data_IF_401703922672
#
_entry.id   IF_401703922672
#
_cell.length_a   1.000
_cell.length_b   1.000
_cell.length_c   1.000
_cell.angle_alpha   90.00
_cell.angle_beta   90.00
_cell.angle_gamma   90.00
#
_symmetry.space_group_name_H-M   'P 1'
#
loop_
_entity.id
_entity.type
_entity.pdbx_description
1 polymer ?
#
# COMPACT_ATOMS: atom_id res chain seq x y z
N UNK A 1 -67.85 1.74 -26.26
CA UNK A 1 -66.09 1.57 -26.32
C UNK A 1 -65.70 1.11 -24.81
N UNK A 2 -65.08 0.65 -24.87
CA UNK A 2 -64.26 -0.79 -23.67
C UNK A 2 -63.24 0.03 -23.65
N UNK A 3 -62.86 0.83 -22.29
CA UNK A 3 -61.57 1.39 -21.54
C UNK A 3 -60.94 0.65 -21.08
N UNK A 4 -60.77 -0.90 -20.95
CA UNK A 4 -60.33 -1.17 -19.86
C UNK A 4 -59.19 -2.61 -20.13
N UNK A 5 -58.04 -2.62 -20.66
CA UNK A 5 -57.50 -3.45 -21.04
C UNK A 5 -55.88 -3.04 -21.28
N UNK A 6 -55.31 -2.01 -20.92
CA UNK A 6 -54.29 -1.53 -20.73
C UNK A 6 -53.51 -1.51 -19.08
N UNK A 7 -53.63 -2.07 -18.23
CA UNK A 7 -53.10 -2.18 -16.76
C UNK A 7 -53.04 -4.15 -17.32
N UNK A 8 -52.20 -4.25 -17.44
CA UNK A 8 -50.60 -4.18 -16.92
C UNK A 8 -49.43 -4.82 -17.70
N UNK A 9 -48.96 -3.53 -18.22
CA UNK A 9 -47.71 -3.45 -18.79
C UNK A 9 -47.10 -2.85 -19.11
N UNK A 10 -46.98 -1.42 -18.50
CA UNK A 10 -46.36 -0.12 -18.23
C UNK A 10 -45.39 -0.64 -16.91
N UNK A 11 -45.09 -1.82 -16.03
CA UNK A 11 -44.62 -1.87 -14.93
C UNK A 11 -42.91 -2.51 -14.80
N UNK A 12 -42.54 -3.16 -15.67
CA UNK A 12 -42.14 -3.75 -15.86
C UNK A 12 -40.71 -3.06 -16.67
N UNK A 13 -40.61 -1.93 -17.65
CA UNK A 13 -38.78 -1.30 -18.25
C UNK A 13 -38.22 -0.21 -17.27
N UNK A 14 -39.52 0.16 -15.70
CA UNK A 14 -38.85 1.40 -15.39
C UNK A 14 -37.91 0.45 -13.80
N UNK A 15 -37.97 -0.86 -13.59
CA UNK A 15 -37.08 -1.27 -12.64
C UNK A 15 -36.25 -1.55 -12.73
N UNK A 16 -35.26 -1.57 -14.57
CA UNK A 16 -34.02 -1.60 -14.65
C UNK A 16 -32.76 -0.85 -14.90
N UNK A 17 -33.18 0.69 -14.57
CA UNK A 17 -32.40 1.72 -14.81
C UNK A 17 -31.49 2.15 -13.62
N UNK A 18 -31.77 1.37 -12.57
CA UNK A 18 -31.79 1.67 -10.74
C UNK A 18 -30.20 0.43 -10.84
N UNK A 19 -29.71 0.02 -11.64
CA UNK A 19 -28.26 -0.65 -11.32
C UNK A 19 -26.71 -0.09 -11.66
N UNK A 20 -26.77 1.08 -12.15
CA UNK A 20 -25.47 1.53 -12.00
C UNK A 20 -24.67 2.59 -10.88
N UNK A 21 -24.67 1.42 -9.91
CA UNK A 21 -23.69 1.93 -8.57
C UNK A 21 -22.25 1.62 -9.11
N UNK A 22 -21.65 3.08 -8.85
CA UNK A 22 -20.73 3.05 -9.43
C UNK A 22 -19.98 2.95 -7.79
N UNK A 23 -19.93 2.44 -6.81
CA UNK A 23 -19.37 2.51 -5.73
C UNK A 23 -17.46 3.04 -5.85
N UNK A 24 -17.47 4.38 -5.14
CA UNK A 24 -16.49 4.48 -5.30
C UNK A 24 -15.60 3.65 -4.53
N UNK A 25 -13.86 3.84 -4.97
CA UNK A 25 -12.87 2.44 -4.25
C UNK A 25 -12.61 3.53 -2.94
N UNK A 26 -12.52 2.27 -2.15
CA UNK A 26 -12.03 3.15 -0.80
C UNK A 26 -10.82 4.02 -0.61
N UNK A 27 -10.07 4.10 -1.46
CA UNK A 27 -8.63 4.74 -2.13
C UNK A 27 -9.33 6.36 -2.51
N UNK A 28 -10.83 6.49 -3.35
CA UNK A 28 -10.42 7.76 -3.54
C UNK A 28 -11.94 8.43 -2.50
N UNK A 29 -12.32 7.84 -1.51
CA UNK A 29 -12.89 8.48 -0.42
C UNK A 29 -12.25 8.97 1.22
N UNK A 30 -11.03 7.79 0.73
CA UNK A 30 -9.97 8.32 1.87
C UNK A 30 -9.02 9.41 1.59
N UNK A 31 -9.10 9.94 -0.04
CA UNK A 31 -7.97 10.48 -0.45
C UNK A 31 -8.96 12.58 -0.87
N UNK A 32 -10.01 12.34 0.10
CA UNK A 32 -10.90 13.86 0.14
C UNK A 32 -10.10 13.97 1.38
N UNK A 33 -9.60 15.40 0.81
CA UNK A 33 -9.36 16.56 1.56
C UNK A 33 -7.84 16.37 1.99
N UNK A 34 -6.81 15.49 1.21
CA UNK A 34 -5.85 15.66 1.22
C UNK A 34 -4.28 16.41 0.60
N UNK A 35 -4.11 17.24 1.05
CA UNK A 35 -2.91 18.42 0.15
C UNK A 35 -2.15 17.72 -0.80
N UNK A 36 -2.20 16.95 -2.01
CA UNK A 36 -1.26 16.56 -2.71
C UNK A 36 0.09 17.01 -2.89
N UNK A 37 0.35 18.41 -2.82
CA UNK A 37 1.23 18.94 -2.57
C UNK A 37 2.22 19.04 -1.56
N UNK A 38 1.83 18.16 -0.53
CA UNK A 38 2.81 18.08 0.25
C UNK A 38 3.24 16.65 0.47
N UNK A 39 4.11 16.65 -0.93
CA UNK A 39 5.20 15.28 -1.01
C UNK A 39 5.96 15.39 0.13
N UNK A 40 6.36 13.91 0.89
CA UNK A 40 7.24 13.69 1.58
C UNK A 40 8.85 14.38 1.18
N UNK A 41 9.31 14.40 0.01
CA UNK A 41 10.71 15.20 0.18
C UNK A 41 10.51 16.93 0.60
N UNK A 42 9.54 17.30 0.06
CA UNK A 42 9.20 18.84 0.56
C UNK A 42 9.05 19.15 1.55
N UNK A 43 8.03 17.91 2.15
CA UNK A 43 7.46 18.41 3.58
C UNK A 43 9.44 18.29 4.81
N UNK A 44 10.19 17.34 3.72
CA UNK A 44 11.04 17.25 4.64
C UNK A 44 12.46 18.20 5.06
N UNK A 45 12.48 19.40 3.66
CA UNK A 45 13.16 20.33 3.30
C UNK A 45 12.36 21.51 3.93
N UNK A 46 11.21 21.40 4.44
CA UNK A 46 10.43 22.78 4.65
C UNK A 46 9.27 22.23 5.78
N UNK A 47 9.42 21.57 6.44
CA UNK A 47 8.92 21.02 7.53
C UNK A 47 7.30 22.46 8.06
N UNK A 48 8.26 23.48 8.70
CA UNK A 48 7.18 24.14 8.76
C UNK A 48 6.03 24.66 8.23
N UNK A 49 6.30 24.81 6.86
CA UNK A 49 5.51 25.06 5.53
C UNK A 49 4.20 24.05 5.44
N UNK A 50 4.39 23.38 5.80
CA UNK A 50 3.35 22.16 5.92
C UNK A 50 2.56 21.38 7.14
N UNK A 51 2.97 22.38 7.94
CA UNK A 51 2.11 21.83 9.56
C UNK A 51 0.71 21.97 9.44
N UNK A 52 -0.01 21.25 10.20
CA UNK A 52 -1.69 21.07 9.86
C UNK A 52 -1.90 20.76 8.71
N UNK A 53 -1.24 20.45 7.81
CA UNK A 53 -1.31 19.74 6.21
C UNK A 53 -2.47 18.50 6.68
N UNK A 54 -3.45 18.02 5.62
CA UNK A 54 -3.76 16.31 5.68
C UNK A 54 -3.06 15.87 4.32
N UNK A 55 -2.43 14.18 4.90
CA UNK A 55 -1.75 13.90 3.86
C UNK A 55 -1.86 12.36 3.67
N UNK A 56 -1.79 11.79 2.95
CA UNK A 56 -1.88 10.52 2.52
C UNK A 56 -0.59 9.76 1.86
N UNK A 57 -0.03 9.09 2.56
CA UNK A 57 1.92 8.98 2.72
C UNK A 57 1.54 7.30 3.02
N UNK A 58 2.23 6.79 1.97
CA UNK A 58 2.10 4.98 1.81
C UNK A 58 3.60 4.40 1.54
N UNK A 59 3.71 3.64 2.28
CA UNK A 59 5.35 3.11 2.42
C UNK A 59 5.43 1.68 3.19
N UNK A 60 6.70 1.15 3.47
CA UNK A 60 6.66 0.15 4.12
C UNK A 60 7.25 0.03 5.81
N UNK A 61 6.61 -0.51 6.52
CA UNK A 61 6.90 -0.31 7.96
C UNK A 61 8.49 -0.62 8.28
N UNK A 62 9.17 0.60 8.71
CA UNK A 62 10.82 -0.77 9.29
C UNK A 62 10.68 -1.01 10.90
N UNK A 63 9.52 -0.32 11.29
CA UNK A 63 9.70 -0.33 12.89
C UNK A 63 8.90 -0.09 13.69
N UNK A 64 7.90 -0.61 14.85
CA UNK A 64 6.60 -0.50 15.44
C UNK A 64 7.04 0.11 16.48
N UNK A 65 6.82 0.77 17.32
CA UNK A 65 7.63 1.14 18.83
C UNK A 65 6.30 1.85 19.45
N UNK A 66 5.43 0.47 20.90
CA UNK A 66 4.95 1.15 21.23
C UNK A 66 5.27 2.25 22.64
N UNK A 67 4.50 3.69 22.24
CA UNK A 67 5.04 4.32 23.50
C UNK A 67 3.92 5.14 24.16
N UNK A 68 3.98 5.69 25.71
CA UNK A 68 2.60 6.16 26.76
C UNK A 68 2.05 7.28 25.77
N UNK A 69 1.90 7.75 24.30
CA UNK A 69 1.27 8.73 24.10
C UNK A 69 0.22 7.92 22.68
N UNK A 70 0.82 6.41 22.19
CA UNK A 70 0.28 5.45 21.38
C UNK A 70 0.93 4.31 21.14
N UNK A 71 1.30 4.58 19.56
CA UNK A 71 2.26 3.69 18.77
C UNK A 71 2.61 4.47 17.63
N UNK A 72 4.06 4.49 17.75
CA UNK A 72 5.00 5.37 16.61
C UNK A 72 5.51 3.77 15.19
N UNK A 73 4.91 4.52 14.51
CA UNK A 73 5.25 3.38 13.12
C UNK A 73 6.63 4.30 12.07
N UNK A 74 7.44 3.63 12.06
CA UNK A 74 8.70 4.32 11.13
C UNK A 74 8.39 3.62 10.09
N UNK A 75 8.32 4.45 8.93
CA UNK A 75 8.07 4.16 7.29
C UNK A 75 8.77 4.83 6.60
N UNK A 76 9.72 3.53 5.92
CA UNK A 76 10.18 4.58 4.76
C UNK A 76 8.69 4.65 3.38
N UNK A 77 9.31 5.59 3.02
CA UNK A 77 7.81 6.14 1.90
C UNK A 77 8.20 5.57 0.55
N UNK A 78 6.46 5.17 -0.25
CA UNK A 78 7.13 4.65 -1.31
C UNK A 78 5.98 5.42 -1.95
N UNK A 79 6.07 6.03 -2.71
CA UNK A 79 5.11 6.22 -4.29
C UNK A 79 4.00 5.48 -4.20
N UNK A 80 2.80 5.78 -4.37
CA UNK A 80 1.85 5.02 -4.10
C UNK A 80 0.86 5.03 -5.61
N UNK A 81 0.56 3.35 -5.88
CA UNK A 81 -0.37 3.58 -6.95
C UNK A 81 -2.01 4.00 -7.13
N UNK A 82 -2.65 3.44 -8.02
CA UNK A 82 -4.00 4.25 -7.80
C UNK A 82 -4.64 3.26 -7.01
N UNK A 83 -4.82 2.89 -6.32
CA UNK A 83 -5.58 1.99 -5.10
C UNK A 83 -4.74 2.08 -4.01
N UNK A 84 -3.99 3.28 -3.84
CA UNK A 84 -3.47 4.06 -2.30
C UNK A 84 -2.76 3.19 -1.69
N UNK A 85 -2.08 1.62 -2.73
CA UNK A 85 -1.19 0.83 -2.21
C UNK A 85 0.35 1.23 -2.15
N UNK A 86 1.24 0.62 -1.41
CA UNK A 86 2.79 1.34 -1.81
C UNK A 86 3.21 0.74 -2.94
N UNK A 87 4.02 1.22 -4.01
CA UNK A 87 4.10 0.49 -5.58
C UNK A 87 5.50 -0.11 -5.11
N UNK A 88 6.01 -0.88 -5.65
CA UNK A 88 7.06 -1.51 -5.52
C UNK A 88 8.14 -1.21 -6.18
N UNK A 89 9.25 -1.80 -5.91
CA UNK A 89 11.16 -1.39 -6.09
C UNK A 89 11.42 -0.15 -5.52
N UNK A 90 12.58 0.88 -5.67
CA UNK A 90 13.69 1.24 -4.75
C UNK A 90 13.80 2.48 -4.37
N UNK A 91 12.06 3.40 -5.25
CA UNK A 91 12.31 4.85 -5.43
C UNK A 91 11.33 5.16 -3.86
N UNK A 92 12.30 6.40 -3.27
CA UNK A 92 11.58 6.17 -1.84
C UNK A 92 11.74 8.39 -1.72
N UNK A 93 10.57 8.57 -0.94
CA UNK A 93 10.88 9.95 -0.69
C UNK A 93 11.15 10.27 0.58
N UNK A 94 11.84 9.13 1.69
CA UNK A 94 12.60 9.63 2.55
C UNK A 94 11.69 8.24 3.99
N UNK A 95 12.19 8.97 5.25
CA UNK A 95 11.62 8.07 6.27
C UNK A 95 10.75 9.17 7.26
N UNK A 96 9.52 8.83 7.65
CA UNK A 96 8.68 9.53 8.35
C UNK A 96 7.99 8.44 9.70
N UNK A 97 7.85 9.33 10.70
CA UNK A 97 6.57 8.55 11.35
C UNK A 97 5.41 9.06 11.98
N UNK A 98 4.51 8.02 11.55
CA UNK A 98 3.29 7.64 11.69
C UNK A 98 2.79 7.68 13.57
N UNK A 99 2.38 8.48 14.35
CA UNK A 99 1.94 8.75 15.73
C UNK A 99 0.11 8.13 15.34
N UNK A 100 -0.23 6.59 15.99
CA UNK A 100 -1.33 6.65 16.23
C UNK A 100 -1.76 6.68 17.60
N UNK A 101 -2.89 7.36 18.17
CA UNK A 101 -2.95 7.51 19.53
C UNK A 101 -3.27 6.23 20.09
N UNK A 102 -3.35 5.27 20.12
CA UNK A 102 -3.76 4.13 20.61
C UNK A 102 -2.59 2.80 20.35
N UNK A 103 -2.02 2.05 21.16
CA UNK A 103 -1.93 1.19 21.34
C UNK A 103 -2.05 0.33 19.82
N UNK A 104 -1.16 -0.38 18.83
CA UNK A 104 -0.93 -1.07 18.20
C UNK A 104 0.08 -2.31 17.62
N UNK A 105 -0.38 -3.48 18.06
CA UNK A 105 0.39 -4.54 18.15
C UNK A 105 1.81 -4.47 17.08
N UNK A 106 3.00 -4.68 18.07
CA UNK A 106 4.22 -4.61 16.53
C UNK A 106 4.29 -6.26 16.18
N UNK A 107 3.44 -6.95 16.40
CA UNK A 107 3.41 -8.36 15.84
C UNK A 107 2.42 -8.64 14.70
N UNK A 108 1.25 -7.42 14.47
CA UNK A 108 0.62 -6.96 13.53
C UNK A 108 1.18 -6.49 12.85
N UNK A 109 1.30 -5.33 12.57
CA UNK A 109 2.13 -3.79 12.31
C UNK A 109 3.64 -4.37 12.29
N UNK A 110 4.28 -5.12 11.71
CA UNK A 110 5.04 -5.62 11.83
C UNK A 110 6.43 -5.20 10.55
N UNK A 111 7.35 -5.10 10.74
CA UNK A 111 8.61 -4.71 9.69
C UNK A 111 8.15 -5.46 8.27
N UNK A 112 8.51 -4.74 7.43
CA UNK A 112 8.08 -5.17 5.92
C UNK A 112 6.86 -5.02 5.78
N UNK A 113 5.91 -5.18 6.42
CA UNK A 113 4.62 -4.80 5.76
C UNK A 113 4.47 -3.26 5.25
N UNK A 114 3.65 -3.52 3.77
CA UNK A 114 2.86 -1.96 3.64
C UNK A 114 1.38 -1.58 4.18
N UNK A 115 2.21 -0.23 3.86
CA UNK A 115 0.99 0.61 5.27
C UNK A 115 0.75 1.75 4.05
N UNK A 116 -0.37 1.97 4.26
CA UNK A 116 -1.34 3.68 3.63
C UNK A 116 -1.45 4.29 5.25
N UNK A 117 -0.91 5.44 4.92
CA UNK A 117 -1.32 6.50 6.49
C UNK A 117 -1.79 7.78 5.74
N UNK A 118 -3.01 7.79 6.71
CA UNK A 118 -3.83 9.12 6.64
C UNK A 118 -3.98 9.77 7.73
N UNK A 119 -3.62 11.08 7.96
CA UNK A 119 -3.28 12.07 9.12
C UNK A 119 -2.97 13.25 8.48
N UNK A 120 -2.56 13.95 9.81
CA UNK A 120 -2.03 15.77 9.95
C UNK A 120 -0.71 15.65 10.38
N UNK A 121 0.48 16.56 9.19
CA UNK A 121 1.45 16.68 9.48
C UNK A 121 1.68 17.36 11.10
N UNK A 122 2.51 16.57 11.81
CA UNK A 122 1.98 17.35 13.81
C UNK A 122 3.64 18.35 14.05
N UNK A 123 4.48 18.08 13.01
CA UNK A 123 6.05 18.78 13.21
C UNK A 123 6.95 17.65 12.77
N UNK A 124 8.21 17.61 13.61
CA UNK A 124 8.90 16.60 13.34
C UNK A 124 9.58 16.20 14.83
N UNK A 125 10.27 14.77 14.55
CA UNK A 125 11.02 14.30 15.66
C UNK A 125 12.42 13.97 15.24
N UNK A 126 13.71 14.60 15.83
CA UNK A 126 15.26 13.78 15.51
C UNK A 126 15.08 13.04 16.15
N UNK A 127 15.76 11.91 15.39
CA UNK A 127 16.26 10.62 15.68
C UNK A 127 17.31 10.08 14.31
N UNK A 128 17.91 8.66 15.37
CA UNK A 128 18.99 7.98 14.64
C UNK A 128 18.52 7.36 13.17
N UNK A 129 19.23 6.97 12.06
CA UNK A 129 19.12 6.25 11.03
C UNK A 129 21.19 5.86 11.15
N UNK A 130 20.83 4.25 12.06
CA UNK A 130 22.08 4.19 12.76
C UNK A 130 22.86 5.71 13.06
N UNK A 131 24.12 5.81 12.53
CA UNK A 131 25.38 7.04 13.19
C UNK A 131 24.28 8.35 12.43
N UNK A 132 23.52 8.18 11.79
CA UNK A 132 23.57 9.50 10.94
C UNK A 132 21.88 10.50 11.61
N UNK A 133 22.46 11.66 11.95
CA UNK A 133 21.18 12.35 12.77
C UNK A 133 19.92 12.42 11.77
N UNK A 134 18.81 12.01 11.91
CA UNK A 134 17.94 12.66 10.97
C UNK A 134 17.07 13.27 11.71
N UNK A 135 16.13 14.06 10.46
CA UNK A 135 14.74 14.77 11.14
C UNK A 135 13.68 14.04 10.71
N UNK A 136 12.32 13.49 10.96
CA UNK A 136 11.76 13.07 10.54
C UNK A 136 10.13 13.70 11.04
N UNK A 137 9.64 13.79 9.59
CA UNK A 137 8.42 14.16 9.72
C UNK A 137 7.29 13.33 10.27
N UNK A 138 6.21 14.06 11.10
CA UNK A 138 5.57 13.09 11.96
C UNK A 138 3.99 13.45 11.59
N UNK A 139 2.98 12.37 10.94
CA UNK A 139 2.09 12.67 11.07
C UNK A 139 1.29 11.99 12.06
N UNK A 140 0.23 12.77 12.74
CA UNK A 140 -0.90 12.06 13.19
C UNK A 140 -1.85 11.34 12.67
N UNK A 141 -1.38 10.00 12.56
CA UNK A 141 -2.64 8.56 12.26
C UNK A 141 -3.79 9.19 12.54
N UNK A 142 -4.77 9.47 11.67
CA UNK A 142 -6.02 9.60 11.86
C UNK A 142 -7.15 8.03 11.23
N UNK A 143 -6.22 7.68 10.24
CA UNK A 143 -6.97 6.35 9.65
C UNK A 143 -5.97 5.77 8.69
N UNK A 144 -5.44 4.74 8.65
CA UNK A 144 -4.41 3.69 7.52
C UNK A 144 -5.21 2.28 7.12
N UNK A 145 -4.45 1.58 6.12
CA UNK A 145 -4.91 0.60 5.12
C UNK A 145 -3.49 0.12 5.51
N UNK A 146 -3.62 -1.22 6.74
CA UNK A 146 -2.54 -2.02 6.56
C UNK A 146 -2.57 -3.02 5.50
N UNK A 147 -1.99 -3.18 4.63
CA UNK A 147 -2.03 -4.54 3.45
C UNK A 147 -1.56 -5.81 3.84
N UNK A 148 -2.11 -6.49 3.28
CA UNK A 148 -2.07 -8.05 3.68
C UNK A 148 -0.41 -8.42 3.08
N UNK A 149 0.68 -8.90 4.23
CA UNK A 149 1.48 -9.45 3.65
C UNK A 149 1.36 -10.63 1.95
N UNK A 150 2.04 -9.99 0.86
CA UNK A 150 1.67 -10.55 -0.43
C UNK A 150 2.87 -12.01 0.19
N UNK A 151 2.11 -12.89 0.19
CA UNK A 151 2.66 -14.62 0.05
C UNK A 151 3.38 -14.36 -1.05
N UNK A 152 4.47 -14.75 -1.11
CA UNK A 152 5.50 -14.81 -1.75
C UNK A 152 5.41 -16.09 -2.62
N UNK A 153 4.21 -16.32 -3.43
CA UNK A 153 4.33 -16.94 -4.45
C UNK A 153 5.93 -17.65 -5.17
N UNK A 154 6.30 -18.33 -4.40
CA UNK A 154 7.61 -19.34 -4.64
C UNK A 154 6.82 -20.06 -5.96
N UNK A 155 7.37 -19.60 -7.37
CA UNK A 155 7.04 -20.04 -8.58
C UNK A 155 7.59 -21.57 -8.58
N UNK A 156 6.18 -22.16 -7.73
CA UNK A 156 6.31 -24.02 -7.33
C UNK A 156 6.05 -24.22 -9.76
N UNK A 157 6.84 -23.97 -10.01
CA UNK A 157 7.40 -24.72 -11.25
C UNK A 157 6.66 -25.28 -11.30
N UNK A 158 4.97 -26.18 -11.93
CA UNK A 158 4.80 -27.64 -11.93
C UNK A 158 5.71 -28.22 -12.35
N UNK A 159 6.02 -29.22 -11.68
CA UNK A 159 6.85 -30.02 -12.29
C UNK A 159 6.06 -31.15 -13.19
N UNK A 160 5.77 -30.93 -14.30
CA UNK A 160 4.92 -31.25 -15.21
C UNK A 160 5.84 -31.89 -15.95
N UNK A 161 5.55 -33.52 -15.73
CA UNK A 161 5.38 -34.41 -16.76
C UNK A 161 6.54 -35.07 -16.80
N UNK A 162 6.65 -36.29 -16.33
CA UNK A 162 7.25 -37.43 -16.71
C UNK A 162 7.74 -37.71 -18.55
N UNK A 163 8.25 -37.83 -19.22
CA UNK A 163 8.06 -38.55 -20.40
C UNK A 163 9.00 -40.16 -20.48
N UNK A 164 8.43 -40.77 -20.12
CA UNK A 164 8.98 -42.31 -20.28
C UNK A 164 9.33 -42.57 -21.40
N UNK A 165 10.98 -42.83 -21.87
CA UNK A 165 11.48 -43.71 -22.97
C UNK A 165 11.85 -42.83 -24.23
N UNK A 166 13.26 -42.37 -24.21
CA UNK A 166 13.41 -42.75 -25.45
C UNK A 166 15.34 -42.65 -25.38
N UNK A 167 16.09 -43.64 -25.13
CA UNK A 167 17.55 -43.25 -25.15
C UNK A 167 18.59 -42.99 -26.85
N UNK A 168 19.02 -42.05 -27.14
CA UNK A 168 20.38 -42.22 -28.24
C UNK A 168 21.69 -41.37 -27.66
N UNK A 169 22.42 -41.97 -27.86
CA UNK A 169 23.95 -42.25 -27.65
C UNK A 169 24.13 -40.37 -28.35
N UNK A 170 24.72 -40.34 -28.24
CA UNK A 170 25.42 -38.77 -28.82
C UNK A 170 26.82 -38.97 -28.52
N UNK A 171 27.60 -39.58 -29.79
CA UNK A 171 29.13 -40.03 -29.77
C UNK A 171 30.23 -38.91 -29.73
N UNK A 172 29.83 -37.76 -29.46
CA UNK A 172 30.45 -36.78 -30.26
C UNK A 172 30.85 -35.22 -28.38
N UNK A 173 29.97 -35.20 -27.92
CA UNK A 173 30.81 -34.81 -26.58
C UNK A 173 32.01 -35.03 -25.62
N UNK A 174 32.95 -34.99 -25.97
CA UNK A 174 34.25 -35.08 -25.13
C UNK A 174 34.54 -33.74 -24.14
N UNK A 175 34.47 -34.10 -23.05
CA UNK A 175 34.78 -33.20 -22.06
C UNK A 175 36.65 -32.89 -21.84
N UNK A 176 36.72 -31.53 -22.72
CA UNK A 176 38.51 -31.49 -22.84
C UNK A 176 38.45 -30.30 -20.89
N UNK A 177 38.74 -31.63 -19.88
CA UNK A 177 39.60 -30.91 -19.05
C UNK A 177 40.74 -31.54 -19.28
N UNK A 178 41.93 -30.45 -18.94
CA UNK A 178 42.98 -30.58 -18.65
C UNK A 178 43.12 -29.44 -17.30
N UNK A 179 44.31 -29.97 -16.05
CA UNK A 179 44.20 -29.97 -15.31
C UNK A 179 44.49 -27.95 -14.50
#
# INVERSE_FOLDING_TARGET
MNMRKYLPAALIPAVLFLASSCAPSLCTELRQGVDESALLPMVIQNPQSYEGKRVMWTGLILNTTPRRSGTAIEILEKPRTKDCRPESGDMTGGRFIALHQRFLDPAIYSRGREITVIGTISGTEAGPIGDYQYTYPVVSMTNHILWPMTKKSYDYWPRTYYSPYYPFYDPFYHPLWRP
#
